data_IF_916831542337
#
_entry.id   IF_916831542337
#
_cell.length_a   1.000
_cell.length_b   1.000
_cell.length_c   1.000
_cell.angle_alpha   90.00
_cell.angle_beta   90.00
_cell.angle_gamma   90.00
#
_symmetry.space_group_name_H-M   'P 1'
#
loop_
_entity.id
_entity.type
_entity.pdbx_description
1 polymer ?
#
# COMPACT_ATOMS: atom_id res chain seq x y z
N UNK A 1 11.68 11.06 -2.88
CA UNK A 1 10.73 10.85 -2.81
C UNK A 1 9.13 10.83 -3.78
N UNK A 2 9.09 11.87 -4.49
CA UNK A 2 7.96 11.77 -5.55
C UNK A 2 8.52 10.55 -6.63
N UNK A 3 9.68 10.43 -7.09
CA UNK A 3 10.39 9.30 -7.92
C UNK A 3 10.44 7.81 -7.68
N UNK A 4 10.51 7.90 -6.13
CA UNK A 4 9.94 5.99 -5.50
C UNK A 4 8.48 6.22 -5.46
N UNK A 5 7.54 7.02 -5.14
CA UNK A 5 6.49 6.44 -4.91
C UNK A 5 6.22 5.95 -6.70
N UNK A 6 6.21 7.42 -7.38
CA UNK A 6 5.62 6.76 -8.55
C UNK A 6 6.72 5.36 -9.15
N UNK A 7 7.82 4.97 -9.23
CA UNK A 7 8.32 3.80 -9.34
C UNK A 7 7.59 2.50 -8.71
N UNK A 8 6.97 2.76 -7.04
CA UNK A 8 6.53 1.79 -6.85
C UNK A 8 4.89 1.55 -7.07
N UNK A 9 4.43 2.56 -7.94
CA UNK A 9 3.17 3.00 -8.09
C UNK A 9 3.68 1.59 -9.73
N UNK A 10 3.97 1.86 -10.34
CA UNK A 10 4.65 1.40 -11.45
C UNK A 10 4.69 0.16 -11.72
N UNK A 11 5.75 -0.48 -10.75
CA UNK A 11 5.40 -1.81 -10.31
C UNK A 11 4.16 -2.32 -9.83
N UNK A 12 4.00 -1.82 -9.33
CA UNK A 12 2.52 -2.37 -8.48
C UNK A 12 1.46 -2.09 -9.79
N UNK A 13 1.58 -1.45 -10.55
CA UNK A 13 0.30 -1.55 -11.85
C UNK A 13 0.83 -2.26 -12.59
N UNK A 14 1.96 -2.75 -13.09
CA UNK A 14 2.80 -3.71 -13.76
C UNK A 14 2.05 -5.09 -13.35
N UNK A 15 1.99 -5.52 -12.07
CA UNK A 15 2.03 -6.70 -11.27
C UNK A 15 0.13 -6.63 -12.11
N UNK A 16 -0.13 -5.60 -11.52
CA UNK A 16 -1.60 -5.68 -11.39
C UNK A 16 -2.14 -5.88 -12.62
N UNK A 17 -1.96 -5.55 -14.06
CA UNK A 17 -2.11 -5.72 -15.22
C UNK A 17 -1.99 -7.35 -15.64
N UNK A 18 -0.50 -7.46 -15.21
CA UNK A 18 -0.22 -9.28 -15.10
C UNK A 18 -1.13 -9.62 -14.82
N UNK A 19 -1.81 -10.12 -13.86
CA UNK A 19 -2.89 -10.83 -12.98
C UNK A 19 -3.83 -10.60 -13.59
N UNK A 20 -4.15 -9.19 -13.85
CA UNK A 20 -6.11 -9.17 -14.62
C UNK A 20 -5.89 -9.59 -15.57
N UNK A 21 -4.71 -10.01 -16.85
CA UNK A 21 -4.48 -10.41 -17.84
C UNK A 21 -4.50 -11.99 -17.95
N UNK A 22 -3.77 -12.37 -16.85
CA UNK A 22 -4.10 -14.15 -16.44
C UNK A 22 -5.66 -14.18 -15.90
N UNK A 23 -6.10 -13.71 -15.54
CA UNK A 23 -7.67 -13.55 -14.93
C UNK A 23 -8.07 -14.04 -16.35
N UNK A 24 -7.83 -12.56 -17.05
CA UNK A 24 -8.58 -12.68 -18.84
C UNK A 24 -8.31 -13.71 -19.22
N UNK A 25 -7.74 -14.53 -19.44
CA UNK A 25 -7.37 -15.35 -20.47
C UNK A 25 -7.44 -16.47 -20.00
N UNK A 26 -8.39 -17.05 -18.77
CA UNK A 26 -8.65 -18.03 -17.99
C UNK A 26 -10.45 -18.05 -17.76
N UNK A 27 -11.11 -16.47 -18.57
CA UNK A 27 -12.17 -16.32 -18.05
C UNK A 27 -13.08 -16.31 -16.95
N UNK A 28 -12.55 -16.07 -15.56
CA UNK A 28 -12.56 -15.48 -14.04
C UNK A 28 -12.81 -14.34 -13.95
N UNK A 29 -13.85 -13.92 -12.89
CA UNK A 29 -13.98 -12.71 -12.51
C UNK A 29 -13.56 -12.56 -10.90
N UNK A 30 -12.18 -13.43 -10.86
CA UNK A 30 -11.88 -13.25 -8.81
C UNK A 30 -11.67 -11.79 -8.37
N UNK A 31 -10.68 -11.19 -9.49
CA UNK A 31 -10.05 -10.32 -8.88
C UNK A 31 -10.74 -9.19 -8.54
N UNK A 32 -12.32 -8.86 -9.28
CA UNK A 32 -13.32 -7.71 -8.87
C UNK A 32 -14.14 -8.13 -8.02
N UNK A 33 -14.34 -9.58 -7.78
CA UNK A 33 -15.08 -9.72 -6.49
C UNK A 33 -14.12 -9.86 -5.19
N UNK A 34 -12.98 -10.44 -5.26
CA UNK A 34 -12.56 -10.68 -4.23
C UNK A 34 -12.10 -8.64 -3.58
N UNK A 35 -11.76 -8.08 -4.60
CA UNK A 35 -11.63 -6.59 -4.05
C UNK A 35 -12.37 -5.92 -3.63
N UNK A 36 -13.77 -6.07 -4.43
CA UNK A 36 -15.18 -5.54 -3.84
C UNK A 36 -15.17 -5.84 -2.21
N UNK A 37 -15.01 -6.67 -2.04
CA UNK A 37 -15.58 -7.65 -0.46
C UNK A 37 -14.29 -7.21 0.70
N UNK A 38 -13.41 -6.96 -0.04
CA UNK A 38 -12.36 -7.34 1.01
C UNK A 38 -11.41 -6.22 1.33
N UNK A 39 -11.14 -5.23 0.19
CA UNK A 39 -9.97 -4.37 -0.27
C UNK A 39 -9.54 -3.25 1.13
N UNK A 40 -10.94 -2.84 0.98
CA UNK A 40 -11.15 -1.88 2.84
C UNK A 40 -9.92 -2.46 4.26
N UNK A 41 -11.09 -3.86 4.42
CA UNK A 41 -10.54 -4.44 5.68
C UNK A 41 -9.23 -5.12 5.52
N UNK A 42 -8.87 -5.67 4.18
CA UNK A 42 -7.05 -5.74 4.30
C UNK A 42 -6.30 -4.30 4.32
N UNK A 43 -7.03 -3.38 3.99
CA UNK A 43 -5.79 -1.86 3.99
C UNK A 43 -5.74 -1.62 4.89
N UNK A 44 -6.99 -1.44 6.04
CA UNK A 44 -6.77 -1.35 7.66
C UNK A 44 -6.14 -2.21 8.15
N UNK A 45 -6.28 -3.54 7.88
CA UNK A 45 -5.03 -4.22 8.81
C UNK A 45 -3.65 -4.31 8.19
N UNK A 46 -3.44 -4.13 7.27
CA UNK A 46 -2.17 -3.99 6.74
C UNK A 46 -1.57 -2.53 7.38
N UNK A 47 -2.52 -1.77 7.87
CA UNK A 47 -2.17 -0.11 8.39
C UNK A 47 -2.03 -0.62 9.76
N UNK A 48 -2.44 -1.70 10.13
CA UNK A 48 -2.37 -1.99 11.75
C UNK A 48 -0.92 -1.95 11.78
N UNK A 49 -1.23 -3.17 10.97
CA UNK A 49 0.14 -3.77 11.02
C UNK A 49 1.58 -3.24 11.03
N UNK A 50 1.55 -2.17 9.84
CA UNK A 50 2.69 -0.93 9.84
C UNK A 50 2.34 -0.52 10.76
N UNK A 51 1.61 0.02 11.06
CA UNK A 51 1.48 0.90 12.66
C UNK A 51 2.27 0.19 13.61
N UNK A 52 2.39 -0.98 14.07
CA UNK A 52 2.46 -1.50 14.75
C UNK A 52 4.16 -2.01 15.17
N UNK A 53 4.77 -1.75 13.48
CA UNK A 53 5.94 -2.21 13.31
C UNK A 53 6.70 -0.92 13.29
N UNK A 54 5.80 0.54 13.31
CA UNK A 54 6.64 1.67 12.86
C UNK A 54 7.04 1.68 14.71
N UNK A 55 5.53 1.60 15.20
CA UNK A 55 6.20 1.87 17.13
C UNK A 55 7.55 0.96 17.75
N UNK A 56 7.62 0.10 17.29
CA UNK A 56 8.51 -0.41 18.08
C UNK A 56 9.84 -0.02 17.13
N UNK A 57 10.19 0.16 16.56
CA UNK A 57 11.13 0.69 15.66
C UNK A 57 11.55 2.16 16.48
N UNK A 58 10.16 3.21 16.39
CA UNK A 58 10.32 4.12 16.91
C UNK A 58 10.66 3.96 18.86
N UNK A 59 10.26 3.19 19.01
CA UNK A 59 10.94 2.65 20.48
C UNK A 59 12.05 2.14 20.72
N UNK A 60 13.04 1.43 19.69
CA UNK A 60 14.22 1.48 19.55
C UNK A 60 15.42 2.54 19.29
N UNK A 61 14.60 3.59 18.05
CA UNK A 61 14.88 4.50 18.36
C UNK A 61 15.32 5.51 19.11
N UNK A 62 14.68 5.48 19.90
CA UNK A 62 14.56 6.39 21.58
C UNK A 62 14.97 6.17 22.26
N UNK A 63 15.71 4.47 22.31
CA UNK A 63 16.41 3.64 23.60
C UNK A 63 17.76 4.28 22.63
N UNK A 64 18.31 4.23 21.74
CA UNK A 64 19.57 4.61 21.34
C UNK A 64 19.45 6.16 21.31
N UNK A 65 18.75 6.67 20.79
CA UNK A 65 18.82 8.21 21.10
C UNK A 65 19.02 8.64 22.94
N UNK A 66 18.76 8.24 23.72
CA UNK A 66 18.48 7.88 25.13
C UNK A 66 20.08 8.23 25.38
N UNK A 67 20.60 6.83 24.85
CA UNK A 67 22.07 6.56 25.14
C UNK A 67 23.27 7.06 24.55
N UNK A 68 22.92 7.94 23.46
CA UNK A 68 23.60 9.42 23.18
C UNK A 68 23.23 10.06 23.72
N UNK A 69 22.43 10.64 24.47
CA UNK A 69 22.16 12.52 25.51
C UNK A 69 21.80 13.41 23.84
N UNK A 70 21.11 12.61 22.67
CA UNK A 70 20.64 13.38 21.89
C UNK A 70 19.19 12.97 21.71
N UNK A 71 18.57 14.00 20.63
CA UNK A 71 17.12 14.18 20.53
C UNK A 71 17.00 12.99 19.30
N UNK A 72 15.56 12.15 19.38
CA UNK A 72 15.60 11.14 18.42
C UNK A 72 15.76 12.23 17.34
N UNK A 73 14.98 13.39 17.02
CA UNK A 73 15.38 13.81 15.56
C UNK A 73 16.69 14.39 14.88
N UNK A 74 17.98 14.34 16.06
CA UNK A 74 18.55 14.96 15.50
C UNK A 74 19.68 13.25 14.94
N UNK A 75 19.44 12.39 15.26
CA UNK A 75 20.42 11.20 14.86
C UNK A 75 19.37 10.75 13.53
N UNK A 76 18.40 10.66 13.79
CA UNK A 76 17.07 9.82 13.16
C UNK A 76 15.75 10.76 12.49
N UNK A 77 16.07 11.91 12.49
CA UNK A 77 15.33 12.81 11.76
C UNK A 77 14.46 12.31 10.50
N UNK A 78 15.66 12.20 9.46
CA UNK A 78 15.23 11.77 7.92
C UNK A 78 14.52 10.22 8.10
N UNK A 79 14.65 8.97 9.07
CA UNK A 79 14.01 7.98 9.28
C UNK A 79 12.68 7.89 9.49
N UNK A 80 12.40 8.77 10.82
CA UNK A 80 11.50 9.72 11.22
C UNK A 80 9.97 10.22 10.02
N UNK A 81 10.67 11.17 8.84
CA UNK A 81 10.02 11.57 8.17
C UNK A 81 9.66 10.50 7.30
N UNK A 82 10.60 9.81 6.64
CA UNK A 82 9.67 8.41 5.91
C UNK A 82 9.37 7.48 6.65
N UNK A 83 9.21 7.34 8.01
CA UNK A 83 8.02 6.51 8.78
C UNK A 83 6.67 7.29 8.49
N UNK A 84 6.61 8.85 8.71
CA UNK A 84 5.47 9.50 8.42
C UNK A 84 5.25 9.56 7.09
N UNK A 85 6.13 9.58 6.01
CA UNK A 85 5.60 9.66 4.44
C UNK A 85 5.08 8.27 4.42
N UNK A 86 4.95 6.55 5.11
CA UNK A 86 4.82 5.60 4.78
C UNK A 86 3.49 5.70 5.44
N UNK A 87 2.99 6.31 6.43
CA UNK A 87 1.81 6.21 7.18
C UNK A 87 0.84 6.95 6.00
N UNK A 88 0.82 7.90 5.38
CA UNK A 88 0.73 8.54 5.00
C UNK A 88 0.11 8.04 3.51
N UNK A 89 1.32 7.60 2.93
CA UNK A 89 0.67 6.66 1.76
C UNK A 89 -0.39 5.85 2.21
N UNK A 90 -0.20 4.66 3.40
CA UNK A 90 -1.34 3.86 3.61
C UNK A 90 -2.81 4.69 3.60
N UNK A 91 -2.76 5.86 4.06
CA UNK A 91 -4.16 6.40 4.35
C UNK A 91 -4.54 6.91 3.06
N UNK A 92 -3.38 7.50 2.14
CA UNK A 92 -3.99 8.34 0.62
C UNK A 92 -4.37 6.75 -0.17
N UNK A 93 -4.02 5.30 0.32
CA UNK A 93 -4.37 4.15 -0.53
C UNK A 93 -5.50 3.60 0.27
N UNK A 94 -5.95 3.90 1.47
CA UNK A 94 -7.32 3.34 2.09
C UNK A 94 -8.48 4.22 1.31
N UNK A 95 -7.91 5.94 1.28
CA UNK A 95 -8.88 6.84 0.86
C UNK A 95 -8.88 6.77 -0.48
N UNK A 96 -8.02 6.23 -1.46
CA UNK A 96 -8.28 6.13 -3.28
C UNK A 96 -8.74 4.73 -3.23
N UNK A 97 -8.55 3.76 -1.97
CA UNK A 97 -9.52 2.27 -2.05
C UNK A 97 -11.19 2.51 -2.16
N UNK A 98 -11.27 3.29 -1.11
CA UNK A 98 -12.91 3.62 -0.75
C UNK A 98 -13.16 4.00 -1.97
N UNK A 99 -12.72 5.39 -2.47
CA UNK A 99 -13.69 6.15 -4.02
C UNK A 99 -13.42 4.71 -5.26
N UNK A 100 -12.34 4.11 -5.25
CA UNK A 100 -12.41 3.17 -6.52
C UNK A 100 -13.46 1.84 -6.82
N UNK A 101 -13.62 1.64 -4.85
CA UNK A 101 -14.50 0.08 -4.62
C UNK A 101 -15.87 1.04 -4.95
N UNK A 102 -16.07 2.10 -4.41
CA UNK A 102 -17.61 2.94 -5.06
C UNK A 102 -18.12 3.00 -6.22
N UNK A 103 -16.73 3.13 -6.98
CA UNK A 103 -16.84 3.35 -8.67
C UNK A 103 -17.10 2.02 -9.08
N UNK A 104 -16.58 1.06 -8.55
CA UNK A 104 -16.56 -0.74 -9.37
C UNK A 104 -17.66 -0.88 -9.02
N UNK A 105 -18.47 -0.51 -8.20
CA UNK A 105 -20.18 -1.19 -7.66
C UNK A 105 -20.85 -1.04 -9.27
N UNK A 106 -20.61 0.30 -9.47
CA UNK A 106 -21.64 0.63 -11.05
C UNK A 106 -20.79 -0.45 -11.96
N UNK A 107 -21.95 -1.50 -12.12
CA UNK A 107 -21.62 -2.05 -13.76
C UNK A 107 -22.37 -1.54 -14.77
N UNK A 108 -23.38 -0.81 -14.66
CA UNK A 108 -23.64 -0.20 -15.96
C UNK A 108 -22.95 1.30 -16.62
N UNK A 109 -21.81 1.27 -16.91
CA UNK A 109 -21.48 2.49 -17.74
C UNK A 109 -21.77 3.11 -18.88
N UNK A 110 -22.43 4.57 -19.19
CA UNK A 110 -22.94 4.47 -20.48
C UNK A 110 -22.10 4.53 -21.33
N UNK A 111 -20.54 4.43 -21.55
CA UNK A 111 -19.40 4.68 -21.87
C UNK A 111 -18.39 3.28 -22.51
N UNK A 112 -18.46 2.58 -23.02
CA UNK A 112 -17.06 1.40 -22.66
C UNK A 112 -17.22 0.34 -21.42
N UNK A 113 -18.51 0.02 -21.39
CA UNK A 113 -17.99 -0.23 -19.82
C UNK A 113 -17.16 -1.46 -19.29
N UNK A 114 -16.92 -2.27 -20.76
CA UNK A 114 -15.88 -3.34 -20.33
C UNK A 114 -14.20 -2.82 -20.12
N UNK A 115 -14.40 -1.76 -21.08
CA UNK A 115 -12.94 -1.06 -20.78
C UNK A 115 -12.36 -0.46 -19.22
N UNK A 116 -13.52 0.32 -18.74
CA UNK A 116 -14.23 0.95 -17.55
C UNK A 116 -13.90 -0.29 -16.31
N UNK A 117 -14.69 -0.86 -16.74
CA UNK A 117 -14.57 -2.54 -15.29
C UNK A 117 -13.24 -2.80 -15.57
N UNK A 118 -12.53 -3.03 -16.25
CA UNK A 118 -11.42 -3.97 -16.59
C UNK A 118 -10.18 -2.84 -15.77
N UNK A 119 -10.10 -1.39 -16.16
CA UNK A 119 -9.06 -0.15 -15.73
C UNK A 119 -9.48 -0.21 -13.98
N UNK A 120 -11.10 -0.70 -13.34
CA UNK A 120 -11.02 -0.25 -12.25
C UNK A 120 -10.50 -1.40 -11.41
N UNK A 121 -10.98 -3.04 -12.16
CA UNK A 121 -9.92 -4.07 -11.17
C UNK A 121 -8.96 -3.52 -11.15
N UNK A 122 -7.80 -3.57 -12.52
CA UNK A 122 -6.35 -2.98 -12.17
C UNK A 122 -5.95 -2.29 -11.14
N UNK A 123 -7.03 -1.09 -11.16
CA UNK A 123 -6.83 0.03 -10.13
C UNK A 123 -7.18 -0.38 -8.79
N UNK A 124 -7.52 -1.28 -8.78
CA UNK A 124 -8.25 -2.23 -6.94
C UNK A 124 -6.88 -3.05 -6.74
N UNK A 125 -6.38 -3.68 -7.46
CA UNK A 125 -5.84 -4.59 -7.48
C UNK A 125 -3.97 -3.58 -7.50
N UNK A 126 -3.79 -2.97 -8.01
CA UNK A 126 -2.41 -1.53 -8.16
C UNK A 126 -2.62 -1.37 -6.65
N UNK A 127 -3.48 -0.58 -5.66
CA UNK A 127 -4.02 -0.12 -4.59
C UNK A 127 -3.19 -1.14 -3.48
N UNK A 128 -3.99 -2.84 -3.52
CA UNK A 128 -3.72 -3.84 -2.98
C UNK A 128 -2.05 -3.87 -2.65
N UNK A 129 -1.79 -4.28 -4.15
CA UNK A 129 -0.04 -4.47 -4.35
C UNK A 129 0.85 -3.43 -3.73
N UNK A 130 -0.25 -2.35 -3.64
CA UNK A 130 1.15 -0.81 -3.08
C UNK A 130 0.97 -1.58 -1.85
N UNK A 131 -0.15 -1.44 -1.04
CA UNK A 131 0.26 -1.62 0.35
C UNK A 131 0.46 -2.95 0.71
N UNK A 132 0.82 -3.63 -0.16
CA UNK A 132 1.96 -5.07 0.02
C UNK A 132 4.02 -4.21 0.77
N UNK A 133 3.69 -3.47 -1.00
CA UNK A 133 5.59 -3.47 -0.73
C UNK A 133 5.43 -2.00 0.03
N UNK A 134 4.90 -1.28 0.18
CA UNK A 134 4.47 -0.69 2.03
C UNK A 134 5.23 -1.41 2.91
N UNK A 135 4.13 -2.29 3.52
CA UNK A 135 4.42 -3.12 4.47
C UNK A 135 6.05 -4.15 4.16
N UNK A 136 6.07 -4.88 3.19
CA UNK A 136 7.16 -5.52 2.55
C UNK A 136 8.58 -4.44 3.09
N UNK A 137 8.66 -3.02 2.53
CA UNK A 137 9.62 -2.73 2.89
C UNK A 137 9.38 -1.89 4.81
N UNK A 138 8.79 -1.39 5.23
CA UNK A 138 8.70 -1.94 7.01
C UNK A 138 9.19 -2.95 7.23
N UNK A 139 8.39 -4.18 6.82
CA UNK A 139 9.32 -5.55 7.31
C UNK A 139 10.56 -5.62 7.35
N UNK A 140 11.15 -5.47 6.35
CA UNK A 140 12.50 -5.45 5.55
C UNK A 140 13.12 -4.48 6.88
N UNK A 141 12.78 -3.32 6.66
CA UNK A 141 13.52 -2.21 7.85
C UNK A 141 13.71 -2.74 9.23
N UNK A 142 12.92 -3.29 9.62
CA UNK A 142 12.86 -3.96 10.77
C UNK A 142 13.75 -5.38 10.98
N UNK A 143 14.04 -6.28 10.31
CA UNK A 143 14.99 -7.16 10.08
C UNK A 143 16.37 -6.83 9.61
N UNK A 144 16.46 -5.45 9.03
CA UNK A 144 18.01 -5.05 9.05
C UNK A 144 18.37 -4.67 10.13
N UNK A 145 17.58 -3.64 11.22
CA UNK A 145 17.72 -3.77 12.58
C UNK A 145 18.06 -4.28 13.33
N UNK A 146 17.60 -5.50 13.02
CA UNK A 146 18.06 -6.53 14.44
C UNK A 146 19.20 -7.76 13.94
N UNK A 147 19.91 -6.87 12.46
CA UNK A 147 21.20 -7.52 12.39
C UNK A 147 22.46 -6.45 12.86
#
# INVERSE_FOLDING_TARGET
MIKTIADTFAKSFVIAVVICAIQALFGISFVREFMQDNLLNILVTLMAINTATIAVILSKMYEISREHQKKVNEIFGATKSQMLLSIREQIALIGSGLVLSILSKKIDWAWNPTIINASLEILLLTVFIYALFILYDTAKAVLEFYQ
#
